data_IF_258364690955
#
_entry.id   IF_258364690955
#
_cell.length_a   1.000
_cell.length_b   1.000
_cell.length_c   1.000
_cell.angle_alpha   90.00
_cell.angle_beta   90.00
_cell.angle_gamma   90.00
#
_symmetry.space_group_name_H-M   'P 1'
#
loop_
_entity.id
_entity.type
_entity.pdbx_description
1 polymer ?
#
# COMPACT_ATOMS: atom_id res chain seq x y z
N UNK A 1 -0.14 46.00 38.22
CA UNK A 1 -1.83 46.81 37.96
C UNK A 1 -1.88 47.55 37.34
N UNK A 2 -1.94 47.44 36.05
CA UNK A 2 -2.54 47.95 34.66
C UNK A 2 -3.96 47.64 34.14
N UNK A 3 -4.75 48.49 34.75
CA UNK A 3 -6.54 48.54 34.68
C UNK A 3 -6.66 49.00 33.07
N UNK A 4 -6.76 47.67 32.27
CA UNK A 4 -7.21 48.01 30.69
C UNK A 4 -9.09 47.80 30.74
N UNK A 5 -9.11 49.10 31.15
CA UNK A 5 -11.26 48.68 31.05
C UNK A 5 -11.38 49.23 29.25
N UNK A 6 -11.38 47.87 28.95
CA UNK A 6 -11.75 47.57 27.42
C UNK A 6 -13.61 47.62 27.13
N UNK A 7 -13.64 49.05 26.58
CA UNK A 7 -14.74 49.71 26.57
C UNK A 7 -15.84 48.76 25.55
N UNK A 8 -16.73 48.67 26.26
CA UNK A 8 -17.64 47.65 25.58
C UNK A 8 -18.44 48.59 24.01
N UNK A 9 -18.20 47.42 23.62
CA UNK A 9 -19.23 48.14 21.95
C UNK A 9 -20.67 48.80 21.92
N UNK A 10 -20.65 49.92 21.40
CA UNK A 10 -21.64 50.90 21.28
C UNK A 10 -23.05 49.47 21.18
N UNK A 11 -23.96 49.51 21.65
CA UNK A 11 -25.34 48.97 21.44
C UNK A 11 -26.10 49.21 20.03
N UNK A 12 -26.01 48.06 19.35
CA UNK A 12 -26.21 47.86 17.51
C UNK A 12 -27.45 48.59 17.16
N UNK A 13 -27.81 49.68 17.03
CA UNK A 13 -28.67 50.71 16.46
C UNK A 13 -29.72 49.57 15.26
N UNK A 14 -31.18 49.35 15.79
CA UNK A 14 -31.33 48.61 14.68
C UNK A 14 -31.62 49.35 13.16
N UNK A 15 -30.89 48.28 12.66
CA UNK A 15 -30.66 48.87 11.37
C UNK A 15 -32.13 48.90 10.43
N UNK A 16 -31.91 50.20 9.55
CA UNK A 16 -33.39 50.82 8.45
C UNK A 16 -33.54 49.95 7.63
N UNK A 17 -34.56 49.26 7.20
CA UNK A 17 -34.73 48.10 6.12
C UNK A 17 -34.36 48.71 5.25
N UNK A 18 -33.19 48.20 4.36
CA UNK A 18 -32.52 48.65 2.86
C UNK A 18 -33.72 48.80 2.18
N UNK A 19 -33.43 49.72 0.89
CA UNK A 19 -34.42 49.42 0.07
C UNK A 19 -34.17 48.93 -0.98
N UNK A 20 -34.81 48.47 -2.04
CA UNK A 20 -33.98 47.46 -3.24
C UNK A 20 -32.99 48.22 -3.47
N UNK A 21 -33.21 49.67 -4.10
CA UNK A 21 -31.75 49.69 -4.66
C UNK A 21 -30.69 49.52 -4.24
N UNK A 22 -30.83 50.06 -2.60
CA UNK A 22 -29.36 49.79 -1.73
C UNK A 22 -28.99 48.71 -1.84
N UNK A 23 -29.59 47.54 -1.93
CA UNK A 23 -29.59 46.05 -2.11
C UNK A 23 -28.81 46.21 -3.35
N UNK A 24 -29.56 46.11 -4.85
CA UNK A 24 -28.52 46.09 -5.64
C UNK A 24 -27.21 46.77 -5.87
N UNK A 25 -27.04 48.09 -5.01
CA UNK A 25 -25.89 48.70 -4.89
C UNK A 25 -24.49 48.01 -4.13
N UNK A 26 -25.21 47.59 -2.95
CA UNK A 26 -24.51 46.81 -1.79
C UNK A 26 -23.82 45.69 -2.91
N UNK A 27 -24.67 44.72 -3.46
CA UNK A 27 -24.17 43.51 -4.36
C UNK A 27 -23.10 43.90 -5.64
N UNK A 28 -23.51 44.94 -6.09
CA UNK A 28 -22.56 45.66 -7.36
C UNK A 28 -21.14 45.67 -6.45
N UNK A 29 -21.06 46.55 -5.07
CA UNK A 29 -19.81 46.60 -4.63
C UNK A 29 -19.15 45.61 -3.95
N UNK A 30 -19.83 44.26 -4.11
CA UNK A 30 -19.46 43.44 -3.16
C UNK A 30 -18.87 42.01 -4.43
N UNK A 31 -19.19 42.52 -5.73
CA UNK A 31 -18.86 41.30 -6.91
C UNK A 31 -16.88 41.69 -6.92
N UNK A 32 -16.31 42.39 -6.93
CA UNK A 32 -14.62 42.73 -7.82
C UNK A 32 -14.13 42.65 -6.26
N UNK A 33 -14.83 42.31 -4.93
CA UNK A 33 -14.21 41.77 -3.64
C UNK A 33 -14.16 40.54 -3.48
N UNK A 34 -15.32 39.78 -4.19
CA UNK A 34 -14.94 37.93 -4.07
C UNK A 34 -14.20 37.63 -5.65
N UNK A 35 -13.77 38.46 -6.51
CA UNK A 35 -12.86 38.24 -7.92
C UNK A 35 -11.39 38.10 -6.96
N UNK A 36 -10.97 39.38 -5.77
CA UNK A 36 -10.25 39.17 -5.68
C UNK A 36 -9.66 38.17 -4.15
N UNK A 37 -11.24 38.23 -3.78
CA UNK A 37 -10.84 37.25 -2.56
C UNK A 37 -10.95 35.48 -2.87
N UNK A 38 -11.20 35.41 -4.30
CA UNK A 38 -11.03 33.95 -4.66
C UNK A 38 -9.23 33.76 -5.36
N UNK A 39 -8.80 35.41 -5.77
CA UNK A 39 -7.48 34.83 -5.80
C UNK A 39 -6.60 34.55 -5.01
N UNK A 40 -6.68 32.98 -4.77
CA UNK A 40 -5.79 32.03 -3.85
C UNK A 40 -4.37 32.52 -3.75
N UNK A 41 -3.78 33.18 -2.97
CA UNK A 41 -2.39 33.63 -3.25
C UNK A 41 -1.62 32.41 -3.83
N UNK A 42 -0.58 33.33 -5.12
CA UNK A 42 0.40 32.42 -5.43
C UNK A 42 1.17 31.57 -4.85
N UNK A 43 1.59 31.84 -3.68
CA UNK A 43 2.28 31.51 -2.65
C UNK A 43 2.43 30.11 -1.83
N UNK A 44 0.73 29.70 -1.77
CA UNK A 44 0.39 28.33 -1.53
C UNK A 44 1.00 26.93 -2.31
N UNK A 45 0.90 27.64 -3.42
CA UNK A 45 1.15 26.98 -4.53
C UNK A 45 2.79 26.42 -5.03
N UNK A 46 3.29 27.45 -4.25
CA UNK A 46 5.25 26.97 -4.01
C UNK A 46 5.77 25.91 -3.28
N UNK A 47 5.37 25.84 -1.85
CA UNK A 47 5.38 24.87 -0.81
C UNK A 47 4.85 23.25 -1.18
N UNK A 48 3.54 23.55 -1.76
CA UNK A 48 3.34 22.05 -2.34
C UNK A 48 4.21 21.27 -3.62
N UNK A 49 5.01 22.32 -3.90
CA UNK A 49 5.76 21.58 -5.44
C UNK A 49 7.55 21.21 -4.73
N UNK A 50 7.62 21.42 -3.22
CA UNK A 50 9.26 20.58 -2.62
C UNK A 50 8.88 19.45 -2.21
N UNK A 51 7.76 18.96 -2.43
CA UNK A 51 7.54 17.19 -1.68
C UNK A 51 7.75 16.46 -3.16
N UNK A 52 8.27 17.00 -4.26
CA UNK A 52 8.40 16.09 -5.57
C UNK A 52 8.69 14.56 -5.33
N UNK A 53 8.22 13.88 -4.70
CA UNK A 53 8.55 12.47 -4.48
C UNK A 53 8.53 11.72 -5.79
N UNK A 54 9.96 11.44 -6.07
CA UNK A 54 10.36 11.23 -7.38
C UNK A 54 9.30 9.90 -7.80
N UNK A 55 8.77 9.21 -9.16
CA UNK A 55 7.93 7.80 -9.30
C UNK A 55 8.56 7.22 -9.25
N UNK A 56 8.83 6.43 -8.55
CA UNK A 56 9.08 4.95 -8.70
C UNK A 56 8.94 4.80 -10.06
N UNK A 57 9.88 3.94 -10.26
CA UNK A 57 10.15 3.04 -11.92
C UNK A 57 9.07 2.11 -11.82
N UNK A 58 8.24 2.68 -12.77
CA UNK A 58 7.31 1.00 -13.10
C UNK A 58 8.21 -0.12 -13.67
N UNK A 59 8.58 -0.98 -13.32
CA UNK A 59 9.37 -2.04 -14.19
C UNK A 59 8.59 -2.77 -14.65
N UNK A 60 8.26 -2.89 -16.14
CA UNK A 60 7.32 -3.65 -17.04
C UNK A 60 8.15 -4.92 -16.98
N UNK A 61 8.04 -6.08 -16.44
CA UNK A 61 8.24 -7.29 -17.22
C UNK A 61 7.17 -7.61 -17.65
N UNK A 62 7.77 -8.08 -19.45
CA UNK A 62 6.66 -8.95 -20.18
C UNK A 62 7.12 -10.22 -20.02
N UNK A 63 7.10 -11.28 -19.69
CA UNK A 63 7.63 -12.72 -19.91
C UNK A 63 6.57 -13.21 -21.01
N UNK A 64 7.01 -12.91 -21.66
CA UNK A 64 6.50 -13.85 -23.65
C UNK A 64 7.38 -15.70 -23.11
N UNK A 65 6.25 -16.39 -23.04
CA UNK A 65 7.10 -17.98 -22.83
C UNK A 65 6.48 -18.36 -23.81
N UNK A 66 6.90 -18.94 -25.15
CA UNK A 66 6.63 -19.81 -26.11
C UNK A 66 6.50 -21.26 -25.47
N UNK A 67 5.80 -22.49 -25.46
CA UNK A 67 6.26 -23.69 -24.91
C UNK A 67 6.46 -24.22 -26.42
N UNK A 68 7.78 -24.78 -26.87
CA UNK A 68 8.22 -25.78 -27.91
C UNK A 68 7.49 -27.38 -27.24
N UNK A 69 6.86 -28.04 -27.86
CA UNK A 69 6.55 -29.42 -28.22
C UNK A 69 6.96 -30.10 -28.86
N UNK A 70 8.08 -31.30 -28.59
CA UNK A 70 8.54 -32.18 -29.47
C UNK A 70 7.76 -33.49 -29.28
N UNK A 71 7.07 -34.20 -29.87
CA UNK A 71 6.41 -35.25 -30.09
C UNK A 71 7.75 -36.04 -30.07
N UNK A 72 7.26 -37.52 -28.87
CA UNK A 72 8.11 -38.37 -28.92
C UNK A 72 7.83 -39.91 -29.84
N UNK A 73 8.62 -40.52 -30.44
CA UNK A 73 8.61 -41.51 -31.20
C UNK A 73 8.52 -42.89 -30.46
N UNK A 74 7.20 -43.33 -31.02
CA UNK A 74 7.20 -44.52 -31.21
C UNK A 74 7.91 -45.90 -31.94
N UNK A 75 8.20 -47.22 -30.87
CA UNK A 75 8.37 -47.87 -31.63
C UNK A 75 8.46 -49.21 -30.80
N UNK A 76 7.65 -50.17 -31.18
CA UNK A 76 8.03 -51.81 -30.52
C UNK A 76 8.99 -52.35 -31.65
N UNK A 77 9.20 -53.15 -30.75
CA UNK A 77 9.93 -54.53 -31.39
C UNK A 77 9.99 -55.74 -30.06
N UNK A 78 8.68 -57.06 -30.94
CA UNK A 78 8.52 -57.99 -29.83
C UNK A 78 9.34 -59.22 -30.32
N UNK A 79 10.70 -59.71 -29.56
CA UNK A 79 10.68 -61.31 -29.44
C UNK A 79 11.50 -61.63 -28.27
N UNK A 80 10.98 -63.32 -28.11
CA UNK A 80 11.31 -64.48 -27.51
C UNK A 80 13.03 -64.42 -27.62
N UNK A 81 13.82 -64.99 -26.20
CA UNK A 81 15.25 -65.60 -26.28
C UNK A 81 15.70 -65.96 -25.25
N UNK A 82 14.97 -67.08 -24.11
CA UNK A 82 16.28 -67.73 -23.35
C UNK A 82 17.33 -68.40 -24.08
N UNK A 83 18.17 -68.15 -23.71
CA UNK A 83 18.58 -69.22 -22.92
C UNK A 83 19.89 -68.52 -22.21
N UNK A 84 20.21 -69.59 -20.87
CA UNK A 84 21.23 -69.46 -19.96
C UNK A 84 22.46 -69.50 -20.40
N UNK A 85 23.22 -68.34 -19.67
CA UNK A 85 24.86 -67.96 -19.79
C UNK A 85 25.46 -67.45 -18.82
N UNK A 86 26.35 -68.29 -17.99
CA UNK A 86 26.73 -67.73 -17.01
C UNK A 86 28.03 -66.88 -17.41
N UNK A 87 27.99 -65.44 -17.28
CA UNK A 87 28.69 -64.35 -17.50
C UNK A 87 28.50 -63.19 -16.59
N UNK A 88 30.01 -62.87 -15.77
CA UNK A 88 30.19 -61.76 -14.82
C UNK A 88 29.52 -60.75 -15.26
N UNK A 89 28.15 -60.39 -15.03
CA UNK A 89 27.83 -58.92 -15.23
C UNK A 89 28.53 -57.99 -14.11
N UNK A 90 29.39 -57.16 -14.26
CA UNK A 90 29.29 -56.21 -13.12
C UNK A 90 28.41 -55.18 -13.90
N UNK A 91 28.13 -54.45 -12.36
CA UNK A 91 26.92 -53.83 -12.19
C UNK A 91 26.62 -52.37 -12.80
N UNK A 92 27.03 -52.25 -14.15
CA UNK A 92 26.20 -51.35 -15.25
C UNK A 92 24.99 -50.82 -14.66
N UNK A 93 25.26 -50.18 -13.34
CA UNK A 93 23.52 -49.60 -12.83
C UNK A 93 23.95 -47.85 -12.34
N UNK A 94 24.87 -47.48 -13.05
CA UNK A 94 25.57 -46.04 -12.58
C UNK A 94 24.49 -44.64 -13.79
N UNK A 95 23.68 -44.74 -14.84
CA UNK A 95 23.50 -43.87 -15.25
C UNK A 95 21.86 -42.96 -15.23
N UNK A 96 21.47 -43.51 -13.51
CA UNK A 96 19.61 -42.74 -13.36
C UNK A 96 19.98 -42.08 -12.35
N UNK A 97 20.92 -41.65 -11.58
CA UNK A 97 20.69 -40.78 -10.43
C UNK A 97 21.37 -39.49 -10.76
N UNK A 98 21.36 -39.12 -12.19
CA UNK A 98 22.02 -37.52 -12.38
C UNK A 98 20.94 -36.77 -12.67
N UNK A 99 19.73 -37.38 -13.30
CA UNK A 99 18.51 -36.33 -13.61
C UNK A 99 17.86 -35.67 -11.94
N UNK A 100 17.90 -36.35 -11.07
CA UNK A 100 17.46 -36.45 -9.93
C UNK A 100 17.72 -35.05 -8.84
N UNK A 101 19.28 -35.20 -9.26
CA UNK A 101 19.98 -33.85 -8.25
C UNK A 101 20.28 -33.07 -8.87
N UNK A 102 19.93 -32.47 -10.22
CA UNK A 102 19.73 -30.85 -11.02
C UNK A 102 18.37 -30.77 -10.92
N UNK A 103 17.47 -31.10 -10.75
CA UNK A 103 15.94 -30.95 -9.98
C UNK A 103 15.46 -30.24 -9.13
N UNK A 104 16.94 -30.37 -7.37
CA UNK A 104 16.71 -30.11 -6.57
C UNK A 104 17.45 -28.99 -6.53
N UNK A 105 18.29 -28.73 -7.13
CA UNK A 105 19.28 -27.66 -6.93
C UNK A 105 18.53 -26.35 -7.94
N UNK A 106 18.09 -26.48 -8.50
CA UNK A 106 16.99 -25.20 -9.29
C UNK A 106 15.81 -24.93 -8.63
N UNK A 107 15.61 -25.80 -7.76
CA UNK A 107 14.58 -25.23 -6.87
C UNK A 107 15.26 -24.28 -5.23
N UNK A 108 16.05 -24.76 -5.04
CA UNK A 108 16.95 -24.06 -3.90
C UNK A 108 17.47 -22.68 -4.26
N UNK A 109 17.74 -22.58 -5.45
CA UNK A 109 18.52 -21.32 -5.90
C UNK A 109 17.33 -20.39 -6.04
N UNK A 110 15.76 -20.71 -6.61
CA UNK A 110 14.78 -19.86 -6.69
C UNK A 110 14.60 -19.15 -5.50
N UNK A 111 14.70 -20.29 -4.34
CA UNK A 111 14.28 -20.15 -3.19
C UNK A 111 15.23 -18.95 -2.20
N UNK A 112 16.49 -18.87 -2.32
CA UNK A 112 17.43 -18.57 -2.40
C UNK A 112 17.07 -17.09 -3.07
N UNK A 113 17.25 -17.08 -4.49
CA UNK A 113 16.50 -15.63 -4.98
C UNK A 113 15.65 -15.08 -4.37
N UNK A 114 14.36 -15.75 -4.24
CA UNK A 114 13.54 -15.05 -3.88
C UNK A 114 13.36 -14.28 -2.29
N UNK A 115 14.04 -15.51 -1.71
CA UNK A 115 14.25 -14.61 -0.38
C UNK A 115 15.53 -13.38 0.13
N UNK A 116 16.01 -13.18 -1.01
CA UNK A 116 17.29 -11.85 -1.06
C UNK A 116 16.90 -11.05 -1.65
N UNK A 117 15.37 -10.93 -2.21
CA UNK A 117 14.56 -10.28 -3.31
C UNK A 117 13.49 -9.69 -2.40
N UNK A 118 13.05 -10.80 -0.91
CA UNK A 118 12.52 -10.23 -0.35
C UNK A 118 13.02 -9.31 1.16
N UNK A 119 14.51 -10.15 1.58
CA UNK A 119 15.50 -9.53 2.46
C UNK A 119 15.63 -7.82 2.04
N UNK A 120 15.86 -7.97 0.20
CA UNK A 120 16.10 -6.62 -0.14
C UNK A 120 14.98 -5.34 -0.37
N UNK A 121 13.87 -6.06 -0.23
CA UNK A 121 12.57 -5.44 -0.25
C UNK A 121 12.22 -4.75 1.66
N UNK A 122 12.43 -5.47 2.61
CA UNK A 122 12.77 -5.58 4.31
C UNK A 122 13.77 -4.44 4.21
N UNK A 123 14.81 -4.39 3.61
CA UNK A 123 15.94 -3.35 4.08
C UNK A 123 15.69 -1.90 3.66
N UNK A 124 15.09 -1.68 2.25
CA UNK A 124 14.39 -0.54 1.81
C UNK A 124 13.36 0.14 3.00
N UNK A 125 13.01 -0.89 3.21
CA UNK A 125 11.25 -0.40 3.75
C UNK A 125 11.95 0.29 5.23
N UNK A 126 12.10 -0.84 5.90
CA UNK A 126 12.89 -0.52 7.19
C UNK A 126 14.06 0.84 7.11
N UNK A 127 14.94 1.16 6.34
CA UNK A 127 15.90 1.88 5.53
C UNK A 127 15.16 3.32 5.45
N UNK A 128 14.72 3.24 4.95
CA UNK A 128 13.35 4.50 4.44
C UNK A 128 12.56 4.91 5.67
N UNK A 129 11.74 4.18 6.85
CA UNK A 129 11.14 4.31 7.62
C UNK A 129 12.80 4.96 8.94
N UNK A 130 13.92 4.36 8.90
CA UNK A 130 14.65 4.68 9.99
C UNK A 130 14.93 6.16 9.40
N UNK A 131 14.92 6.59 8.37
CA UNK A 131 15.39 8.29 8.05
C UNK A 131 14.26 8.91 8.09
N UNK A 132 13.21 8.56 8.00
CA UNK A 132 11.98 9.45 8.54
C UNK A 132 12.23 10.08 9.67
N UNK A 133 12.39 8.85 10.61
CA UNK A 133 12.66 9.20 12.23
C UNK A 133 14.08 10.42 12.58
N UNK A 134 15.13 10.81 11.69
CA UNK A 134 16.16 11.64 11.60
C UNK A 134 15.48 13.29 11.75
N UNK A 135 15.78 14.29 12.52
CA UNK A 135 15.48 15.00 12.46
C UNK A 135 16.24 15.89 11.73
N UNK A 136 17.25 15.28 11.53
CA UNK A 136 18.61 15.80 10.47
C UNK A 136 19.03 14.91 9.79
N UNK A 137 19.51 15.54 8.74
CA UNK A 137 19.85 14.78 7.28
C UNK A 137 20.62 13.06 8.22
N UNK A 138 21.60 13.69 8.73
CA UNK A 138 23.02 12.57 9.63
C UNK A 138 21.88 11.50 10.66
N UNK A 139 21.21 11.98 11.44
CA UNK A 139 20.31 11.60 12.08
C UNK A 139 19.34 10.52 11.52
N UNK A 140 18.51 10.93 10.23
CA UNK A 140 18.21 9.64 9.33
C UNK A 140 19.31 8.88 8.63
N UNK A 141 20.44 9.42 8.38
CA UNK A 141 21.32 8.40 7.90
C UNK A 141 21.66 7.54 8.37
N UNK A 142 22.39 7.15 9.94
CA UNK A 142 22.12 6.45 11.19
C UNK A 142 20.75 5.98 10.88
N UNK A 143 19.80 6.27 11.61
CA UNK A 143 18.86 5.48 11.62
C UNK A 143 18.79 4.75 10.32
N UNK A 144 18.66 4.70 8.80
CA UNK A 144 19.33 3.86 7.91
C UNK A 144 19.77 2.79 8.24
N UNK A 145 21.19 2.96 8.67
CA UNK A 145 22.28 1.97 8.78
C UNK A 145 21.91 1.45 9.73
N UNK A 146 21.06 1.52 10.79
CA UNK A 146 20.71 0.65 11.90
C UNK A 146 19.45 0.20 11.64
N UNK A 147 18.68 0.22 10.31
CA UNK A 147 17.43 -0.23 9.70
C UNK A 147 18.06 -1.57 8.81
N UNK A 148 19.15 -1.17 8.01
CA UNK A 148 19.78 -2.28 7.53
C UNK A 148 20.26 -3.32 8.34
N UNK A 149 21.23 -2.89 9.14
CA UNK A 149 22.23 -3.98 10.32
C UNK A 149 21.28 -4.37 10.69
N UNK A 150 19.93 -4.07 11.52
CA UNK A 150 19.01 -5.08 11.95
C UNK A 150 18.83 -6.35 11.25
N UNK A 151 18.13 -5.87 10.28
CA UNK A 151 17.78 -6.91 9.11
C UNK A 151 18.72 -8.24 8.78
N UNK A 152 20.20 -7.41 8.07
CA UNK A 152 21.09 -8.52 7.93
C UNK A 152 21.24 -9.49 9.23
N UNK A 153 21.32 -8.52 10.79
CA UNK A 153 21.36 -9.69 12.05
C UNK A 153 20.01 -10.85 11.69
N UNK A 154 19.07 -10.43 11.54
CA UNK A 154 17.53 -10.97 11.19
C UNK A 154 18.24 -12.50 10.62
N UNK A 155 18.61 -12.03 9.59
CA UNK A 155 18.88 -12.81 8.70
C UNK A 155 20.06 -13.82 8.55
N UNK A 156 21.03 -13.42 9.45
CA UNK A 156 22.68 -13.85 9.21
C UNK A 156 22.58 -14.65 10.57
N UNK A 157 21.88 -14.25 11.71
CA UNK A 157 22.23 -14.71 13.14
C UNK A 157 21.71 -16.24 13.49
N UNK A 158 20.34 -16.21 12.98
CA UNK A 158 20.24 -17.91 12.85
C UNK A 158 20.71 -18.98 13.28
N UNK A 159 21.51 -18.83 11.78
CA UNK A 159 22.22 -20.14 11.51
C UNK A 159 23.46 -20.28 12.08
N UNK A 160 23.75 -19.25 12.63
CA UNK A 160 25.27 -19.13 13.10
C UNK A 160 25.18 -19.64 14.88
N UNK A 161 24.03 -19.12 15.05
CA UNK A 161 23.64 -19.92 16.60
C UNK A 161 23.11 -21.08 16.81
N UNK A 162 22.48 -21.75 15.52
CA UNK A 162 22.39 -23.12 15.40
C UNK A 162 23.47 -23.67 15.38
N UNK A 163 24.87 -23.84 14.52
CA UNK A 163 26.03 -23.85 14.87
C UNK A 163 26.67 -23.44 15.78
N UNK A 164 26.56 -22.43 16.93
CA UNK A 164 27.32 -22.33 18.28
C UNK A 164 27.01 -23.56 19.05
N UNK A 165 25.17 -23.69 18.85
CA UNK A 165 24.65 -24.19 19.65
C UNK A 165 24.60 -25.69 19.80
N UNK A 166 25.22 -26.40 18.20
CA UNK A 166 25.80 -28.01 18.01
C UNK A 166 27.28 -28.02 18.41
N UNK A 167 27.91 -26.78 18.52
CA UNK A 167 29.31 -26.30 18.98
C UNK A 167 29.75 -26.95 20.39
N UNK A 168 28.27 -26.86 21.30
CA UNK A 168 27.84 -27.20 22.66
C UNK A 168 28.63 -25.56 23.40
N UNK A 169 28.47 -24.44 22.41
CA UNK A 169 28.98 -23.30 23.05
C UNK A 169 27.75 -22.25 23.67
N UNK A 170 26.88 -23.08 24.38
CA UNK A 170 25.81 -22.60 24.89
C UNK A 170 25.47 -21.41 25.36
N UNK A 171 26.47 -20.57 26.04
CA UNK A 171 26.48 -19.09 26.59
C UNK A 171 26.55 -18.56 25.05
N UNK A 172 27.54 -18.54 24.62
CA UNK A 172 27.48 -17.47 23.37
C UNK A 172 25.88 -17.41 22.13
N UNK A 173 25.84 -18.91 22.10
CA UNK A 173 24.27 -19.25 21.28
C UNK A 173 23.11 -18.57 21.73
N UNK A 174 22.95 -18.69 23.08
CA UNK A 174 21.86 -17.68 24.11
C UNK A 174 22.06 -16.59 23.76
N UNK A 175 23.50 -15.75 23.96
CA UNK A 175 23.51 -14.47 23.97
C UNK A 175 23.32 -14.29 21.99
N UNK A 176 23.52 -14.58 20.67
CA UNK A 176 23.31 -14.56 19.87
C UNK A 176 21.89 -14.69 19.64
N UNK A 177 20.99 -15.49 20.14
CA UNK A 177 19.43 -15.60 19.97
C UNK A 177 18.49 -14.51 20.93
N UNK A 178 19.56 -13.88 22.12
CA UNK A 178 18.94 -12.69 22.51
C UNK A 178 19.26 -11.77 21.67
N UNK A 179 20.19 -11.36 20.75
CA UNK A 179 20.16 -10.02 20.03
C UNK A 179 19.63 -10.09 18.85
N UNK A 180 19.29 -11.64 18.42
CA UNK A 180 18.89 -11.97 17.37
C UNK A 180 17.19 -11.85 17.59
N UNK A 181 16.68 -11.85 18.67
CA UNK A 181 15.03 -11.24 18.90
C UNK A 181 14.86 -10.04 19.55
N UNK A 182 15.58 -9.13 19.71
CA UNK A 182 15.69 -7.62 19.67
C UNK A 182 15.80 -7.33 18.60
N UNK A 183 16.35 -7.79 17.50
CA UNK A 183 16.62 -6.90 16.32
C UNK A 183 15.51 -7.43 15.52
N UNK A 184 15.07 -8.44 15.78
CA UNK A 184 13.93 -8.93 14.96
C UNK A 184 12.42 -8.38 15.67
N UNK A 185 12.55 -7.86 17.12
CA UNK A 185 10.93 -7.03 17.55
C UNK A 185 11.73 -5.81 16.70
N UNK A 186 12.34 -5.08 16.39
CA UNK A 186 12.72 -4.27 15.99
C UNK A 186 12.53 -3.90 14.59
N UNK A 187 12.63 -4.76 14.17
CA UNK A 187 11.85 -5.07 12.25
C UNK A 187 10.39 -4.80 12.31
N UNK A 188 10.12 -6.04 13.09
CA UNK A 188 8.67 -6.13 13.61
C UNK A 188 8.37 -4.13 13.85
N UNK A 189 8.66 -3.98 14.45
CA UNK A 189 7.78 -2.50 14.92
C UNK A 189 8.76 -1.52 13.81
N UNK A 190 9.25 -1.31 13.37
CA UNK A 190 9.44 -0.77 12.24
C UNK A 190 8.25 -1.24 11.06
N UNK A 191 7.97 -2.41 10.56
CA UNK A 191 7.25 -2.69 9.42
C UNK A 191 6.18 -1.95 9.99
N UNK A 192 5.75 -2.19 11.26
CA UNK A 192 4.44 -1.51 11.53
C UNK A 192 4.53 -0.38 11.33
N UNK A 193 5.43 0.50 12.14
CA UNK A 193 5.48 1.98 11.68
C UNK A 193 5.45 2.50 10.37
N UNK A 194 6.11 2.07 9.44
CA UNK A 194 5.86 1.88 7.75
C UNK A 194 4.66 1.93 7.62
N UNK A 195 3.64 1.03 8.32
CA UNK A 195 2.56 0.61 7.98
C UNK A 195 1.42 1.22 8.30
N UNK A 196 1.39 1.90 9.34
CA UNK A 196 0.47 2.88 10.02
C UNK A 196 0.78 4.11 9.66
N UNK A 197 2.11 4.80 8.91
CA UNK A 197 2.27 6.03 8.18
C UNK A 197 1.45 5.85 7.16
N UNK A 198 2.01 5.26 6.24
CA UNK A 198 0.90 4.72 4.72
C UNK A 198 -0.74 4.67 4.91
N UNK A 199 -0.93 4.04 6.14
CA UNK A 199 -2.59 4.07 5.54
C UNK A 199 -3.07 5.52 6.98
N UNK A 200 -2.16 6.17 7.48
CA UNK A 200 -2.63 7.49 8.19
C UNK A 200 -2.57 8.19 6.74
N UNK A 201 -1.60 8.38 5.62
CA UNK A 201 -2.04 9.36 4.42
C UNK A 201 -3.31 8.51 3.45
N UNK A 202 -3.50 7.56 3.57
CA UNK A 202 -4.53 6.59 2.81
C UNK A 202 -5.86 7.53 3.21
N UNK A 203 -6.20 7.26 4.50
CA UNK A 203 -6.89 7.78 5.55
C UNK A 203 -7.53 9.22 5.32
N UNK A 204 -6.30 10.33 5.45
CA UNK A 204 -6.48 11.27 4.98
C UNK A 204 -6.87 11.53 3.63
N UNK A 205 -6.29 11.06 2.82
CA UNK A 205 -6.91 11.37 1.44
C UNK A 205 -8.48 10.70 1.19
N UNK A 206 -9.14 9.41 1.54
CA UNK A 206 -10.08 9.46 1.70
C UNK A 206 -11.47 9.77 2.50
N UNK A 207 -10.93 10.62 3.47
CA UNK A 207 -11.26 11.78 4.55
C UNK A 207 -11.36 13.17 2.97
N UNK A 208 -10.21 13.25 2.40
CA UNK A 208 -10.82 14.55 1.89
C UNK A 208 -11.83 14.02 0.68
N UNK A 209 -11.61 12.96 -0.01
CA UNK A 209 -12.77 12.41 -1.35
C UNK A 209 -13.87 12.15 -0.41
N UNK A 210 -13.97 11.95 0.60
CA UNK A 210 -15.50 11.75 1.28
C UNK A 210 -16.10 13.52 1.23
N UNK A 211 -15.30 13.65 2.30
CA UNK A 211 -15.79 15.57 2.36
C UNK A 211 -16.16 16.15 0.62
N UNK A 212 -15.42 16.07 -0.39
CA UNK A 212 -16.20 16.39 -1.50
C UNK A 212 -17.13 15.79 -1.81
N UNK A 213 -17.27 14.41 -2.16
CA UNK A 213 -18.54 13.59 -2.34
C UNK A 213 -19.73 14.48 -1.23
N UNK A 214 -19.83 14.90 -0.07
CA UNK A 214 -20.63 15.58 0.58
C UNK A 214 -20.80 16.81 0.26
N UNK A 215 -19.77 17.85 0.22
CA UNK A 215 -20.36 19.01 -0.13
C UNK A 215 -21.04 18.64 -2.00
N UNK A 216 -20.37 17.93 -2.36
CA UNK A 216 -21.24 18.24 -3.95
C UNK A 216 -22.81 17.30 -3.67
N UNK A 217 -22.92 16.61 -3.10
CA UNK A 217 -24.13 16.28 -2.57
C UNK A 217 -25.46 17.28 -1.74
N UNK A 218 -24.30 18.19 -1.00
CA UNK A 218 -25.05 19.50 -0.25
C UNK A 218 -25.57 20.37 -1.77
N UNK A 219 -24.56 20.51 -2.64
CA UNK A 219 -24.67 21.39 -3.36
C UNK A 219 -25.79 20.99 -4.28
N UNK A 220 -25.69 19.49 -4.81
CA UNK A 220 -27.12 19.26 -5.62
C UNK A 220 -28.72 19.52 -4.59
N UNK A 221 -28.57 18.68 -2.91
CA UNK A 221 -29.97 19.20 -2.87
C UNK A 221 -29.92 20.61 -2.54
N UNK A 222 -29.51 21.64 -2.40
CA UNK A 222 -29.28 22.64 -2.60
C UNK A 222 -30.19 23.59 -3.97
N UNK A 223 -29.60 22.75 -4.73
CA UNK A 223 -29.83 23.12 -6.43
C UNK A 223 -31.34 22.79 -6.51
N UNK A 224 -31.55 21.41 -6.26
CA UNK A 224 -32.91 20.78 -6.11
C UNK A 224 -34.10 21.50 -5.59
N UNK A 225 -34.16 21.86 -4.08
CA UNK A 225 -34.63 22.46 -3.47
C UNK A 225 -34.94 24.09 -3.61
N UNK A 226 -33.95 24.65 -4.75
CA UNK A 226 -33.95 26.13 -5.52
C UNK A 226 -34.92 25.68 -6.64
N UNK A 227 -34.76 24.51 -7.42
CA UNK A 227 -35.80 24.43 -8.11
C UNK A 227 -37.18 24.05 -7.90
N UNK A 228 -37.26 23.89 -6.93
CA UNK A 228 -38.82 23.58 -6.22
C UNK A 228 -39.49 24.61 -6.27
N UNK A 229 -38.79 25.34 -5.53
CA UNK A 229 -39.30 26.76 -5.11
C UNK A 229 -39.82 27.72 -6.48
N UNK A 230 -38.87 27.60 -7.08
CA UNK A 230 -39.12 28.41 -8.68
C UNK A 230 -39.96 28.11 -9.40
N UNK A 231 -39.80 26.75 -9.60
CA UNK A 231 -40.67 26.04 -10.05
C UNK A 231 -42.39 25.77 -10.29
N UNK A 232 -42.54 25.98 -9.18
CA UNK A 232 -44.07 26.00 -7.97
C UNK A 232 -44.67 27.15 -8.86
N UNK A 233 -44.04 27.96 -9.20
CA UNK A 233 -44.95 29.53 -9.67
C UNK A 233 -45.36 29.11 -10.97
N UNK A 234 -44.77 27.61 -12.46
CA UNK A 234 -45.04 27.43 -13.73
C UNK A 234 -43.57 27.57 -14.40
N UNK A 235 -43.23 27.22 -15.19
CA UNK A 235 -42.13 26.34 -16.30
C UNK A 235 -41.76 27.73 -17.08
N UNK A 236 -41.54 28.84 -16.30
CA UNK A 236 -41.21 30.08 -16.94
C UNK A 236 -39.19 29.72 -17.37
N UNK A 237 -38.47 31.11 -17.99
CA UNK A 237 -37.30 31.16 -18.46
C UNK A 237 -36.11 30.39 -16.49
N UNK A 238 -36.77 31.04 -15.55
CA UNK A 238 -35.99 31.15 -14.54
C UNK A 238 -35.57 29.05 -14.55
N UNK A 239 -37.26 28.66 -14.39
CA UNK A 239 -37.42 27.21 -14.07
C UNK A 239 -36.28 26.36 -15.02
N UNK A 240 -36.03 26.90 -16.33
CA UNK A 240 -35.23 26.22 -17.18
C UNK A 240 -34.01 26.11 -16.93
N UNK A 241 -33.34 27.35 -16.33
CA UNK A 241 -31.66 27.95 -15.82
C UNK A 241 -31.57 26.65 -14.88
N UNK A 242 -32.68 26.88 -13.90
CA UNK A 242 -32.78 26.10 -12.83
C UNK A 242 -32.34 24.46 -12.84
N UNK A 243 -33.10 23.77 -14.02
CA UNK A 243 -32.88 22.28 -14.54
C UNK A 243 -31.69 22.53 -14.70
N UNK A 244 -30.92 23.42 -15.57
CA UNK A 244 -29.64 23.50 -16.16
C UNK A 244 -28.17 23.52 -14.85
N UNK A 245 -29.01 24.03 -14.54
CA UNK A 245 -27.85 24.48 -12.85
C UNK A 245 -28.10 23.25 -11.91
N UNK A 246 -29.22 22.67 -11.94
CA UNK A 246 -29.21 21.10 -11.51
C UNK A 246 -28.54 19.79 -12.03
N UNK A 247 -28.56 19.81 -13.55
CA UNK A 247 -28.03 18.61 -14.27
C UNK A 247 -26.15 19.07 -14.26
N UNK A 248 -25.57 20.11 -13.80
CA UNK A 248 -24.28 20.21 -14.15
C UNK A 248 -24.40 19.67 -12.90
N UNK A 249 -24.38 20.50 -11.64
CA UNK A 249 -24.13 19.74 -10.49
C UNK A 249 -24.54 18.50 -9.97
N UNK A 250 -25.59 17.99 -10.50
CA UNK A 250 -25.15 16.18 -10.48
C UNK A 250 -24.18 15.73 -11.45
N UNK A 251 -23.21 16.67 -12.56
CA UNK A 251 -22.80 15.88 -13.13
C UNK A 251 -21.17 16.10 -12.41
N UNK A 252 -21.30 16.89 -11.59
CA UNK A 252 -20.04 17.49 -10.48
C UNK A 252 -20.26 16.38 -9.22
N UNK A 253 -21.47 16.17 -8.66
CA UNK A 253 -20.94 14.87 -7.82
C UNK A 253 -21.14 13.43 -8.66
N UNK A 254 -20.90 12.80 -9.90
CA UNK A 254 -20.89 11.83 -10.64
C UNK A 254 -19.55 12.12 -10.31
N UNK A 255 -18.90 12.90 -10.92
CA UNK A 255 -17.56 12.80 -11.03
C UNK A 255 -16.69 12.57 -9.97
N UNK A 256 -17.38 13.60 -8.90
CA UNK A 256 -17.06 13.46 -7.31
C UNK A 256 -16.69 12.03 -7.20
N UNK A 257 -18.04 11.00 -7.44
CA UNK A 257 -18.29 9.89 -6.63
C UNK A 257 -17.22 8.27 -7.78
N UNK A 258 -17.10 9.17 -9.07
CA UNK A 258 -16.66 8.35 -9.68
C UNK A 258 -14.96 8.45 -9.45
N UNK A 259 -14.20 9.62 -8.85
CA UNK A 259 -13.28 9.95 -8.47
C UNK A 259 -12.77 9.01 -7.49
N UNK A 260 -13.67 9.10 -6.75
CA UNK A 260 -14.35 7.85 -5.05
C UNK A 260 -13.68 6.87 -5.63
N UNK A 261 -14.41 6.15 -6.54
CA UNK A 261 -14.53 4.93 -6.84
C UNK A 261 -13.48 4.57 -7.38
N UNK A 262 -12.56 5.34 -8.83
CA UNK A 262 -11.49 4.93 -8.97
C UNK A 262 -10.59 5.38 -8.00
N UNK A 263 -10.57 5.64 -7.03
CA UNK A 263 -9.64 5.75 -5.65
C UNK A 263 -9.81 4.60 -4.98
N UNK A 264 -10.71 4.00 -5.29
CA UNK A 264 -10.74 2.45 -4.57
C UNK A 264 -9.79 1.66 -5.16
N UNK A 265 -9.12 1.02 -4.30
CA UNK A 265 -8.38 0.29 -4.83
C UNK A 265 -8.55 -0.97 -5.05
N UNK A 266 -9.00 -1.36 -6.56
CA UNK A 266 -9.88 -2.57 -7.04
C UNK A 266 -9.33 -4.03 -6.96
N UNK A 267 -8.09 -4.37 -6.21
CA UNK A 267 -7.50 -5.17 -5.77
C UNK A 267 -7.78 -5.66 -4.47
N UNK A 268 -8.60 -5.06 -3.60
CA UNK A 268 -8.74 -4.76 -2.32
C UNK A 268 -10.40 -5.80 -2.64
N UNK A 269 -11.31 -4.92 -3.49
CA UNK A 269 -12.39 -5.59 -3.77
C UNK A 269 -12.27 -6.72 -4.14
N UNK A 270 -12.01 -6.74 -5.08
CA UNK A 270 -11.31 -8.60 -5.47
C UNK A 270 -10.62 -9.65 -4.32
N UNK A 271 -9.97 -8.53 -3.64
CA UNK A 271 -9.48 -10.00 -2.66
C UNK A 271 -11.02 -10.10 -1.63
N UNK A 272 -11.53 -9.18 -1.24
CA UNK A 272 -12.87 -8.76 -0.51
C UNK A 272 -14.19 -10.09 -1.34
N UNK A 273 -14.68 -10.00 -2.31
CA UNK A 273 -14.83 -11.15 -3.39
C UNK A 273 -14.64 -12.74 -3.05
N UNK A 274 -12.87 -12.84 -3.52
CA UNK A 274 -12.33 -13.89 -3.02
C UNK A 274 -12.64 -14.31 -1.54
N UNK A 275 -12.61 -13.95 -0.75
CA UNK A 275 -12.56 -14.19 0.64
C UNK A 275 -13.41 -14.58 1.31
N UNK A 276 -14.86 -13.93 0.51
CA UNK A 276 -16.17 -13.88 1.21
C UNK A 276 -17.05 -15.20 0.36
N UNK A 277 -16.30 -15.50 -0.62
CA UNK A 277 -16.23 -16.61 -1.77
C UNK A 277 -15.82 -17.41 -0.94
N UNK A 278 -14.52 -17.88 -0.34
CA UNK A 278 -14.19 -19.13 0.35
C UNK A 278 -14.53 -19.32 1.38
N UNK A 279 -15.23 -18.33 1.86
CA UNK A 279 -15.83 -18.43 3.62
C UNK A 279 -17.32 -18.81 3.23
N UNK A 280 -18.01 -19.44 2.09
CA UNK A 280 -19.68 -19.13 1.80
C UNK A 280 -20.20 -18.17 2.20
N UNK A 281 -19.67 -16.51 2.47
CA UNK A 281 -20.47 -15.22 2.94
C UNK A 281 -20.70 -15.50 4.57
N UNK A 282 -19.67 -16.34 5.13
CA UNK A 282 -19.94 -16.26 6.49
C UNK A 282 -18.83 -15.10 7.32
N UNK A 283 -17.68 -14.77 6.65
CA UNK A 283 -16.72 -13.69 6.48
C UNK A 283 -17.66 -12.78 6.01
N UNK A 284 -17.63 -11.65 6.57
CA UNK A 284 -17.47 -9.86 5.36
C UNK A 284 -16.68 -9.21 5.81
N UNK A 285 -15.36 -9.72 4.96
CA UNK A 285 -14.17 -8.94 6.01
C UNK A 285 -14.42 -7.56 5.05
N UNK A 286 -14.34 -6.20 5.94
CA UNK A 286 -14.31 -5.09 5.31
C UNK A 286 -13.29 -4.46 4.32
N UNK A 287 -12.92 -3.55 4.23
CA UNK A 287 -11.08 -3.05 3.60
C UNK A 287 -10.49 -2.72 4.24
N UNK A 288 -10.68 -2.36 5.34
CA UNK A 288 -9.94 -1.86 6.83
C UNK A 288 -9.74 -3.18 7.12
N UNK A 289 -10.51 -4.59 7.18
CA UNK A 289 -9.57 -5.92 7.56
C UNK A 289 -8.40 -6.63 6.55
N UNK A 290 -8.43 -6.16 5.41
CA UNK A 290 -7.67 -6.20 4.24
C UNK A 290 -6.39 -5.59 4.51
N UNK A 291 -6.61 -4.45 4.78
CA UNK A 291 -5.47 -3.35 5.23
C UNK A 291 -4.82 -3.84 6.59
N UNK A 292 -5.39 -4.26 7.47
CA UNK A 292 -4.71 -4.86 8.70
C UNK A 292 -4.31 -5.93 7.96
N UNK A 293 -4.68 -6.78 7.78
CA UNK A 293 -4.30 -8.20 7.05
C UNK A 293 -3.06 -7.89 6.29
N UNK A 294 -2.61 -6.90 5.45
CA UNK A 294 -1.86 -6.39 5.18
C UNK A 294 -0.83 -6.09 5.55
N UNK A 295 -1.28 -5.01 6.65
CA UNK A 295 0.17 -4.78 7.51
C UNK A 295 0.68 -5.79 8.22
N UNK A 296 -0.30 -6.73 8.93
CA UNK A 296 0.19 -8.08 9.33
C UNK A 296 1.17 -8.70 8.27
N UNK A 297 0.61 -8.84 6.83
CA UNK A 297 1.65 -10.19 6.21
C UNK A 297 3.03 -8.91 6.11
N UNK A 298 3.17 -7.90 5.73
CA UNK A 298 4.31 -6.91 5.19
C UNK A 298 5.27 -6.81 6.53
N UNK A 299 4.48 -6.56 8.15
CA UNK A 299 4.97 -6.80 9.21
C UNK A 299 5.72 -8.42 9.16
N UNK A 300 5.24 -9.17 9.13
CA UNK A 300 5.61 -10.98 8.65
C UNK A 300 6.50 -11.30 7.98
N UNK A 301 6.75 -10.38 6.77
CA UNK A 301 7.12 -10.91 5.79
C UNK A 301 8.95 -11.29 5.75
N UNK A 302 9.22 -10.23 6.58
CA UNK A 302 10.70 -10.12 6.83
C UNK A 302 11.27 -11.43 7.79
N UNK A 303 10.49 -11.81 8.63
CA UNK A 303 10.70 -12.84 9.86
C UNK A 303 10.73 -14.05 8.75
N UNK A 304 9.45 -14.31 8.03
CA UNK A 304 9.21 -15.32 7.35
C UNK A 304 10.55 -15.95 6.52
N UNK A 305 10.72 -15.08 5.86
CA UNK A 305 12.43 -15.05 5.14
C UNK A 305 13.28 -15.51 5.37
N UNK A 306 13.71 -14.94 6.99
CA UNK A 306 14.73 -15.67 7.22
C UNK A 306 14.33 -16.85 8.18
N UNK A 307 13.32 -17.40 8.70
CA UNK A 307 12.84 -19.27 8.65
C UNK A 307 13.46 -19.63 7.85
N UNK A 308 12.65 -19.31 6.44
CA UNK A 308 13.28 -19.90 5.06
C UNK A 308 14.40 -20.46 5.02
N UNK A 309 14.97 -19.01 4.62
CA UNK A 309 16.82 -19.17 4.56
C UNK A 309 17.52 -20.24 5.64
N UNK A 310 16.98 -20.20 6.70
CA UNK A 310 17.39 -21.32 7.93
C UNK A 310 16.87 -22.97 7.56
N UNK A 311 15.52 -23.06 7.33
CA UNK A 311 15.79 -24.19 6.89
C UNK A 311 16.35 -24.72 5.82
N UNK A 312 16.39 -23.96 4.75
CA UNK A 312 17.19 -24.47 3.42
C UNK A 312 18.54 -24.35 3.47
N UNK A 313 19.49 -23.92 4.53
CA UNK A 313 20.63 -24.09 4.85
C UNK A 313 20.73 -25.32 5.75
N UNK A 314 20.22 -25.55 6.92
CA UNK A 314 20.12 -27.01 7.57
C UNK A 314 20.17 -28.18 6.65
N UNK A 315 19.66 -27.96 5.32
CA UNK A 315 19.33 -29.40 4.45
C UNK A 315 20.79 -29.27 3.49
N UNK A 316 21.44 -28.58 3.89
CA UNK A 316 22.80 -28.84 2.79
C UNK A 316 23.99 -29.51 3.91
N UNK A 317 24.24 -29.40 4.72
CA UNK A 317 24.77 -29.90 5.76
C UNK A 317 25.01 -31.83 5.94
N UNK A 318 23.83 -32.54 5.29
CA UNK A 318 23.40 -34.01 5.36
C UNK A 318 23.54 -34.44 3.93
#
# INVERSE_FOLDING_TARGET
>A
MIDSTESAPPPDQPSRPKTGAERTRAWRARLPQRENASAVPPNVRAEIRSSAVKPAVASAVTASVTPAVTPNGTRDVTANGTPDVTANVAPDVTASHSRVTLWWSIKSYLLTAAAFVLGGAGTTISGSFGQSLGSSDVAGGLYLAVGVAADLIVFAVPSKSVQLWRARQRAVASASWIVWLVAFVYVVLAGIGFASDNLANVKLERASIARNVTRAEEALRDAEASRERECRSGAGRFCREREQDERDRRRERNAAVSSAENSADPQTEAAIKIVAWITAGKLKPTADDFSMLRLILLALFPPVGGLLLMITSSRQEE
#
